data_IF_560163372569
#
_entry.id   IF_560163372569
#
_cell.length_a   1.000
_cell.length_b   1.000
_cell.length_c   1.000
_cell.angle_alpha   90.00
_cell.angle_beta   90.00
_cell.angle_gamma   90.00
#
_symmetry.space_group_name_H-M   'P 1'
#
loop_
_entity.id
_entity.type
_entity.pdbx_description
1 polymer ?
#
# COMPACT_ATOMS: atom_id res chain seq x y z
N UNK A 1 5.88 -8.62 19.20
CA UNK A 1 4.90 -8.92 17.91
C UNK A 1 4.88 -7.83 16.63
N UNK A 2 4.09 -8.48 15.68
CA UNK A 2 4.13 -7.75 14.06
C UNK A 2 3.06 -6.68 13.88
N UNK A 3 3.25 -6.06 13.20
CA UNK A 3 2.35 -4.81 13.07
C UNK A 3 0.79 -5.29 12.74
N UNK A 4 0.30 -4.76 13.32
CA UNK A 4 -1.44 -4.59 12.91
C UNK A 4 -1.88 -4.23 11.66
N UNK A 5 -2.65 -4.77 10.68
CA UNK A 5 -2.62 -4.21 9.30
C UNK A 5 -4.17 -3.31 9.59
N UNK A 6 -4.28 -2.56 8.88
CA UNK A 6 -5.37 -2.01 8.83
C UNK A 6 -6.09 -1.63 7.10
N UNK A 7 -7.08 -3.03 7.15
CA UNK A 7 -7.28 -4.03 5.72
C UNK A 7 -8.57 -3.53 5.38
N UNK A 8 -9.03 -2.70 4.03
CA UNK A 8 -10.17 -2.29 3.42
C UNK A 8 -9.89 -2.66 2.24
N UNK A 9 -11.73 -3.43 2.28
CA UNK A 9 -11.77 -3.53 1.10
C UNK A 9 -12.65 -3.12 -0.36
N UNK A 10 -12.33 -1.82 0.01
CA UNK A 10 -13.07 -0.81 -0.97
C UNK A 10 -12.51 0.17 -1.21
N UNK A 11 -11.80 0.22 -2.73
CA UNK A 11 -11.04 1.70 -2.56
C UNK A 11 -11.25 2.25 -4.07
N UNK A 12 -11.75 3.72 -3.29
CA UNK A 12 -11.98 4.46 -4.99
C UNK A 12 -10.59 5.87 -4.32
N UNK A 13 -10.77 6.81 -5.56
CA UNK A 13 -10.02 7.98 -4.65
C UNK A 13 -9.94 8.48 -3.52
N UNK A 14 -11.74 8.76 -3.32
CA UNK A 14 -11.79 9.27 -2.23
C UNK A 14 -11.41 8.58 -0.85
N UNK A 15 -11.66 7.34 -1.12
CA UNK A 15 -11.64 6.09 0.49
C UNK A 15 -10.29 6.35 0.37
N UNK A 16 -9.03 6.22 -0.48
CA UNK A 16 -7.70 5.84 -0.40
C UNK A 16 -7.22 7.26 0.04
N UNK A 17 -7.36 8.61 -0.46
CA UNK A 17 -7.20 9.86 0.07
C UNK A 17 -6.92 9.73 1.71
N UNK A 18 -8.17 9.54 2.19
CA UNK A 18 -8.98 9.47 3.52
C UNK A 18 -8.00 8.84 4.47
N UNK A 19 -8.05 7.64 3.69
CA UNK A 19 -7.11 6.51 4.48
C UNK A 19 -5.97 7.03 4.48
N UNK A 20 -5.18 7.21 3.62
CA UNK A 20 -3.73 7.91 3.95
C UNK A 20 -3.66 9.10 4.81
N UNK A 21 -4.78 9.59 5.00
CA UNK A 21 -4.73 10.88 5.60
C UNK A 21 -4.57 10.56 7.48
N UNK A 22 -5.52 9.47 7.32
CA UNK A 22 -5.56 8.81 8.47
C UNK A 22 -4.43 8.07 9.08
N UNK A 23 -3.73 7.32 8.09
CA UNK A 23 -2.80 6.37 8.42
C UNK A 23 -1.53 7.42 8.84
N UNK A 24 -1.61 8.67 8.56
CA UNK A 24 -0.37 9.71 8.71
C UNK A 24 -0.24 9.91 10.28
N UNK A 25 -1.97 9.85 10.67
CA UNK A 25 -1.62 10.27 12.09
C UNK A 25 -1.79 9.26 12.98
N UNK A 26 -1.69 8.11 12.55
CA UNK A 26 -1.98 6.86 13.26
C UNK A 26 -0.41 7.17 14.08
N UNK A 27 -0.79 6.38 15.40
CA UNK A 27 0.43 6.14 16.25
C UNK A 27 1.35 4.99 16.06
N UNK A 28 2.67 5.31 15.55
CA UNK A 28 3.26 3.84 14.99
C UNK A 28 5.13 4.31 14.71
N UNK A 29 5.70 3.26 14.79
CA UNK A 29 7.08 3.61 15.01
C UNK A 29 7.35 3.53 13.35
N UNK A 30 7.31 3.02 12.29
CA UNK A 30 7.20 3.53 10.83
C UNK A 30 5.86 2.97 10.17
N UNK A 31 5.96 3.60 9.10
CA UNK A 31 4.46 3.63 8.50
C UNK A 31 5.21 2.70 6.98
N UNK A 32 3.81 1.63 6.79
CA UNK A 32 4.40 1.12 5.61
C UNK A 32 2.31 0.80 4.77
N UNK A 33 2.60 0.88 3.80
CA UNK A 33 1.21 1.04 2.77
C UNK A 33 2.07 -0.23 1.83
N UNK A 34 0.63 -0.91 2.03
CA UNK A 34 0.63 -2.19 0.36
C UNK A 34 -1.01 -1.67 -0.59
N UNK A 35 -0.78 -1.00 -1.54
CA UNK A 35 -1.93 -0.74 -2.79
C UNK A 35 -1.94 -1.20 -3.52
N UNK A 36 -3.10 -1.38 -3.54
CA UNK A 36 -3.54 -1.84 -4.91
C UNK A 36 -4.17 -1.03 -5.79
N UNK A 37 -4.80 -1.87 -6.72
CA UNK A 37 -5.58 -1.35 -8.07
C UNK A 37 -6.94 -0.97 -7.40
N UNK A 38 -7.26 0.75 -7.66
CA UNK A 38 -8.74 0.70 -7.66
C UNK A 38 -9.29 0.01 -8.87
N UNK A 39 -10.49 -0.58 -8.83
CA UNK A 39 -11.33 -0.91 -10.17
C UNK A 39 -12.13 -0.12 -10.52
N UNK A 40 -12.86 -0.38 -11.89
CA UNK A 40 -14.01 0.08 -12.34
C UNK A 40 -13.84 1.74 -12.25
N UNK A 41 -12.66 2.10 -13.01
CA UNK A 41 -12.82 4.13 -12.79
C UNK A 41 -12.30 4.19 -14.39
N UNK A 42 -12.49 3.16 -15.43
CA UNK A 42 -12.78 3.43 -16.83
C UNK A 42 -11.24 4.74 -17.13
N UNK A 43 -11.64 5.47 -18.12
CA UNK A 43 -10.65 6.66 -18.23
C UNK A 43 -10.06 7.51 -17.29
N UNK A 44 -10.30 7.54 -16.15
CA UNK A 44 -10.06 8.19 -14.88
C UNK A 44 -9.19 7.39 -13.98
N UNK A 45 -8.51 6.18 -14.58
CA UNK A 45 -7.77 5.56 -13.75
C UNK A 45 -6.15 5.77 -13.67
N UNK A 46 -6.03 5.74 -15.07
CA UNK A 46 -4.63 6.61 -15.51
C UNK A 46 -4.13 7.80 -13.96
N UNK A 47 -5.22 8.85 -14.11
CA UNK A 47 -4.98 10.20 -13.31
C UNK A 47 -4.94 9.66 -11.68
N UNK A 48 -6.04 9.13 -11.49
CA UNK A 48 -6.61 8.61 -9.79
C UNK A 48 -5.11 7.67 -9.49
N UNK A 49 -4.71 6.88 -9.60
CA UNK A 49 -3.46 6.10 -9.85
C UNK A 49 -2.49 6.88 -9.27
N UNK A 50 -1.88 8.01 -10.02
CA UNK A 50 -0.89 8.93 -10.61
C UNK A 50 -1.17 10.16 -9.47
N UNK A 51 -2.39 10.58 -8.85
CA UNK A 51 -2.35 11.38 -7.80
C UNK A 51 -2.33 10.43 -6.31
N UNK A 52 -2.96 9.12 -6.34
CA UNK A 52 -2.82 8.63 -5.33
C UNK A 52 -1.73 7.98 -5.10
N UNK A 53 -0.33 8.08 -5.65
CA UNK A 53 1.08 8.26 -5.40
C UNK A 53 1.48 9.10 -4.88
N UNK A 54 1.22 10.36 -5.16
CA UNK A 54 1.51 11.80 -5.10
C UNK A 54 1.36 11.73 -3.64
N UNK A 55 -0.21 11.51 -2.81
CA UNK A 55 -0.97 11.20 -1.92
C UNK A 55 -0.25 10.44 -0.82
N UNK A 56 0.60 9.34 -1.52
CA UNK A 56 1.78 8.09 -0.60
C UNK A 56 2.42 8.99 -0.58
N UNK A 57 3.28 9.65 -1.30
CA UNK A 57 4.40 10.61 -1.02
C UNK A 57 4.25 11.39 0.56
N UNK A 58 3.24 12.18 0.57
CA UNK A 58 3.00 13.37 1.31
C UNK A 58 2.32 12.17 2.70
N UNK A 59 2.68 11.19 2.99
CA UNK A 59 1.49 10.27 3.91
C UNK A 59 2.11 10.08 4.90
N UNK A 60 3.92 10.21 4.47
CA UNK A 60 4.44 9.85 5.86
C UNK A 60 5.18 8.47 5.91
N UNK A 61 4.70 7.87 4.73
CA UNK A 61 5.50 6.89 4.62
C UNK A 61 6.91 6.22 4.50
N UNK A 62 7.09 5.20 5.71
CA UNK A 62 8.64 4.64 5.32
C UNK A 62 8.51 3.88 4.23
N UNK A 63 8.21 3.40 3.97
CA UNK A 63 7.92 2.61 1.95
C UNK A 63 6.60 2.08 1.77
N UNK A 64 6.81 2.12 0.57
CA UNK A 64 5.13 1.62 -0.18
C UNK A 64 5.64 0.39 -1.33
N UNK A 65 4.35 -0.05 -1.14
CA UNK A 65 4.29 -1.31 -1.98
C UNK A 65 3.15 -1.27 -2.72
N UNK A 66 3.29 -1.79 -3.72
CA UNK A 66 1.93 -1.46 -4.99
C UNK A 66 2.05 -3.10 -5.44
N UNK A 67 0.62 -3.41 -5.72
CA UNK A 67 0.60 -4.63 -6.44
C UNK A 67 -0.71 -3.93 -7.78
N UNK A 68 -0.78 -4.28 -9.01
CA UNK A 68 -1.94 -4.48 -9.88
C UNK A 68 -0.85 -3.92 -10.73
N UNK A 69 -1.67 -4.09 -12.19
CA UNK A 69 -1.28 -3.58 -13.42
C UNK A 69 -1.41 -1.98 -13.53
N UNK A 70 -2.45 -1.08 -12.36
CA UNK A 70 -2.75 0.37 -12.89
C UNK A 70 -2.32 0.38 -11.41
N UNK A 71 -2.04 0.16 -10.56
CA UNK A 71 -1.05 0.59 -9.39
C UNK A 71 0.97 0.44 -9.62
N UNK A 72 1.10 -0.10 -10.92
CA UNK A 72 2.42 0.83 -10.97
C UNK A 72 2.41 1.98 -11.51
N UNK A 73 1.26 2.88 -12.24
CA UNK A 73 1.14 3.98 -12.00
C UNK A 73 1.75 4.79 -10.42
N UNK A 74 0.67 4.71 -9.65
CA UNK A 74 0.75 5.04 -7.88
C UNK A 74 2.54 4.75 -7.61
N UNK A 75 2.97 3.88 -7.80
CA UNK A 75 4.15 3.73 -7.58
C UNK A 75 5.29 4.41 -8.46
N UNK A 76 5.13 5.09 -9.56
CA UNK A 76 5.79 5.81 -10.21
C UNK A 76 6.02 6.77 -9.57
N UNK A 77 4.39 7.70 -9.89
CA UNK A 77 4.38 8.45 -9.36
C UNK A 77 4.70 8.63 -7.99
N UNK A 78 4.56 7.99 -6.65
CA UNK A 78 5.03 8.01 -5.64
C UNK A 78 6.59 8.05 -5.62
N UNK A 79 7.58 7.63 -6.36
CA UNK A 79 8.80 7.97 -6.75
C UNK A 79 9.29 9.29 -7.03
N UNK A 80 8.56 9.32 -8.45
CA UNK A 80 8.72 10.85 -8.54
C UNK A 80 8.31 12.55 -7.76
N UNK A 81 7.23 11.39 -6.86
CA UNK A 81 6.93 13.02 -5.65
C UNK A 81 7.79 12.79 -4.48
N UNK A 82 9.00 11.83 -4.75
CA UNK A 82 10.45 12.41 -3.96
C UNK A 82 10.04 10.42 -3.03
N UNK A 83 9.03 9.80 -2.41
CA UNK A 83 9.02 8.72 -1.57
C UNK A 83 10.16 7.71 -2.15
N UNK A 84 11.65 7.44 -1.18
CA UNK A 84 12.23 6.97 -1.97
C UNK A 84 12.34 5.75 -1.85
N UNK A 85 11.72 4.84 -0.76
CA UNK A 85 11.54 2.98 -0.82
C UNK A 85 9.99 3.10 -1.59
N UNK A 86 10.17 2.28 -2.82
CA UNK A 86 8.96 2.41 -3.49
C UNK A 86 9.07 0.83 -4.16
N UNK A 87 8.59 0.10 -3.90
CA UNK A 87 8.08 -1.89 -4.33
C UNK A 87 7.26 -1.75 -5.47
N UNK A 88 7.73 -2.21 -6.71
CA UNK A 88 6.07 -2.29 -7.26
C UNK A 88 5.90 -4.17 -7.34
N UNK A 89 4.96 -4.37 -6.85
CA UNK A 89 5.14 -6.59 -6.56
C UNK A 89 4.59 -6.80 -7.92
N UNK A 90 4.85 -8.07 -8.43
CA UNK A 90 4.20 -8.78 -9.63
C UNK A 90 3.58 -9.80 -9.32
N UNK A 91 3.56 -10.14 -7.95
CA UNK A 91 2.81 -10.89 -7.37
C UNK A 91 2.95 -10.78 -5.90
N UNK A 92 1.71 -11.78 -5.40
CA UNK A 92 1.62 -11.70 -3.74
C UNK A 92 3.10 -11.94 -3.14
N UNK A 93 3.52 -12.91 -3.53
CA UNK A 93 4.78 -13.63 -2.96
C UNK A 93 6.27 -12.29 -2.35
N UNK A 94 5.92 -11.88 -3.79
CA UNK A 94 7.20 -10.12 -4.03
C UNK A 94 6.37 -9.27 -3.07
N UNK A 95 5.06 -8.92 -3.16
CA UNK A 95 4.40 -8.14 -1.91
C UNK A 95 4.82 -8.23 -0.40
N UNK A 96 4.68 -9.87 -0.65
CA UNK A 96 4.98 -9.63 1.38
C UNK A 96 6.65 -10.13 1.70
N UNK A 97 7.20 -10.31 0.37
CA UNK A 97 8.88 -10.33 1.11
C UNK A 97 9.11 -9.43 0.76
N UNK A 98 8.62 -8.03 0.28
CA UNK A 98 9.02 -6.67 0.21
C UNK A 98 9.13 -6.18 1.46
N UNK A 99 7.72 -6.38 2.22
CA UNK A 99 6.83 -5.94 3.52
C UNK A 99 7.92 -6.66 4.59
N UNK A 100 7.88 -8.00 4.49
CA UNK A 100 9.06 -8.71 5.14
C UNK A 100 10.24 -8.26 5.52
N UNK A 101 10.90 -8.12 4.84
CA UNK A 101 12.41 -6.84 4.41
C UNK A 101 12.33 -6.08 5.31
N UNK A 102 11.48 -5.09 5.09
CA UNK A 102 11.66 -3.42 5.98
C UNK A 102 10.98 -3.92 7.21
N UNK A 103 9.38 -4.69 7.45
CA UNK A 103 8.72 -4.05 9.06
C UNK A 103 9.99 -5.26 9.95
N UNK A 104 9.21 -4.42 10.99
CA UNK A 104 9.78 -4.70 12.47
C UNK A 104 8.64 -4.55 13.54
N UNK A 105 8.59 -5.14 14.71
CA UNK A 105 7.47 -4.83 15.62
C UNK A 105 7.73 -3.03 16.03
N UNK A 106 6.64 -2.64 16.00
CA UNK A 106 5.92 -1.42 16.45
C UNK A 106 5.88 -0.85 15.41
N UNK A 107 5.71 -1.38 13.86
CA UNK A 107 5.55 -0.75 12.48
C UNK A 107 3.98 -0.91 12.71
N UNK A 108 3.50 -0.30 11.38
CA UNK A 108 1.75 -0.13 10.69
C UNK A 108 2.02 -0.49 9.46
N UNK A 109 0.74 -0.95 8.80
CA UNK A 109 0.97 -1.62 7.73
C UNK A 109 -0.67 -1.17 7.30
N UNK A 110 -0.45 -0.40 6.24
CA UNK A 110 -2.13 0.20 5.57
C UNK A 110 -1.85 -0.80 4.62
N UNK A 111 -3.42 -1.61 4.24
CA UNK A 111 -3.79 -2.63 3.24
C UNK A 111 -4.72 -1.95 2.13
N UNK A 112 -5.01 -1.88 1.51
CA UNK A 112 -6.17 -1.38 0.44
C UNK A 112 -6.16 -1.31 -0.47
N UNK A 113 -6.96 -1.85 -1.58
CA UNK A 113 -7.26 -1.98 -3.00
C UNK A 113 -8.73 -2.50 -3.13
N UNK A 114 -9.34 -2.92 -4.09
CA UNK A 114 -10.57 -2.90 -4.32
C UNK A 114 -10.90 -5.07 -4.20
N UNK A 115 -11.46 -4.92 -3.77
CA UNK A 115 -11.90 -6.04 -3.28
C UNK A 115 -11.46 -7.31 -4.59
N UNK A 116 -11.42 -6.88 -6.08
CA UNK A 116 -10.78 -7.73 -6.58
C UNK A 116 -9.75 -7.94 -6.73
N UNK A 117 -8.78 -7.26 -6.24
CA UNK A 117 -7.18 -7.37 -5.89
C UNK A 117 -7.16 -8.68 -5.27
N UNK A 118 -7.33 -8.83 -4.05
CA UNK A 118 -7.38 -10.06 -3.16
C UNK A 118 -5.70 -9.86 -2.29
N UNK A 119 -6.01 -8.89 -1.76
CA UNK A 119 -4.70 -8.57 -0.80
C UNK A 119 -4.31 -9.20 -0.06
N UNK A 120 -5.27 -9.64 0.76
CA UNK A 120 -5.34 -10.99 1.94
C UNK A 120 -4.57 -12.18 1.37
N UNK A 121 -4.64 -12.10 0.03
CA UNK A 121 -3.20 -13.56 -0.15
C UNK A 121 -2.01 -13.37 0.07
N UNK A 122 -1.85 -12.00 0.06
CA UNK A 122 -0.46 -11.23 0.21
C UNK A 122 -0.16 -10.93 1.78
N UNK A 123 -1.00 -10.65 2.46
CA UNK A 123 -1.10 -10.66 3.42
C UNK A 123 -1.18 -12.12 4.72
N UNK A 124 -1.65 -13.08 3.54
CA UNK A 124 -1.74 -14.78 4.39
C UNK A 124 0.20 -15.35 4.21
N UNK A 125 0.62 -14.62 3.27
CA UNK A 125 2.18 -15.33 3.09
C UNK A 125 3.11 -13.98 4.01
N UNK A 126 2.99 -12.66 4.30
CA UNK A 126 3.17 -12.01 4.91
C UNK A 126 3.28 -12.22 6.84
N UNK A 127 1.88 -12.89 7.39
CA UNK A 127 1.67 -13.12 8.81
C UNK A 127 2.22 -13.87 9.16
N UNK A 128 2.31 -15.30 8.49
CA UNK A 128 3.26 -16.71 9.59
C UNK A 128 4.28 -16.48 9.57
N UNK A 129 5.19 -15.65 8.88
CA UNK A 129 6.68 -15.24 8.80
C UNK A 129 6.67 -14.27 9.80
N UNK A 130 6.05 -13.32 9.71
CA UNK A 130 6.40 -11.68 10.33
C UNK A 130 5.58 -12.09 12.14
N UNK A 131 4.68 -13.04 12.53
CA UNK A 131 4.03 -13.17 13.55
C UNK A 131 5.46 -14.38 14.36
N UNK A 132 6.64 -15.29 13.82
CA UNK A 132 7.11 -15.42 14.59
C UNK A 132 8.40 -14.79 14.91
#
# INVERSE_FOLDING_TARGET
>A
TCALPIYCYNANPDSMKAALAMFKEYPCKHRFALLGDMLELGGMSAPAHEELGRQAAEAGLTALVTYGPEAARTAKAAKDAGLADVVHAEDYQQAADALLARMAPGDALLVKASRGMALEKALALFYPVCAK
#
